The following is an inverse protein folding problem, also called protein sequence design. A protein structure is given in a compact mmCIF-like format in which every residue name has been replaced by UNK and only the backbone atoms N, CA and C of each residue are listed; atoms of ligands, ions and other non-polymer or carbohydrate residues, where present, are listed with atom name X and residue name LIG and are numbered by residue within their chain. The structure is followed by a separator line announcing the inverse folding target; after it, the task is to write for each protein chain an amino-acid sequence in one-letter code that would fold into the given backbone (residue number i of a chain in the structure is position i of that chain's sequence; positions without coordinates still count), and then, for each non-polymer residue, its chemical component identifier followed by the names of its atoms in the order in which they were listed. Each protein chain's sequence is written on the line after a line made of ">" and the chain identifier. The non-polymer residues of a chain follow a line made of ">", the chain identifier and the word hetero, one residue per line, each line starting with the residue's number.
data_IF_890035622101
#
_entry.id   IF_890035622101
#
_cell.length_a   1.000
_cell.length_b   1.000
_cell.length_c   1.000
_cell.angle_alpha   90.00
_cell.angle_beta   90.00
_cell.angle_gamma   90.00
#
_symmetry.space_group_name_H-M   'P 1'
#
loop_
_entity.id
_entity.type
_entity.pdbx_description
1 polymer ?
#
# COMPACT_ATOMS: atom_id res chain seq x y z
N UNK A 1 14.22 -20.78 -1.89
CA UNK A 1 14.04 -20.83 -0.45
C UNK A 1 12.98 -19.78 -0.23
N UNK A 2 11.54 -20.22 0.73
CA UNK A 2 10.43 -19.09 1.13
C UNK A 2 11.49 -18.58 1.97
N UNK A 3 11.86 -17.23 1.78
CA UNK A 3 11.83 -16.29 2.63
C UNK A 3 10.77 -15.83 3.35
N UNK A 4 11.03 -15.93 4.59
CA UNK A 4 10.10 -16.19 5.75
C UNK A 4 9.79 -15.04 6.57
N UNK A 5 9.13 -13.78 5.82
CA UNK A 5 9.23 -12.60 6.75
C UNK A 5 8.06 -12.83 7.46
N UNK A 6 7.57 -11.97 8.70
CA UNK A 6 6.50 -11.50 8.98
C UNK A 6 6.43 -10.62 10.11
N UNK A 7 5.52 -10.55 11.25
CA UNK A 7 5.45 -9.69 12.26
C UNK A 7 5.77 -10.42 13.66
N UNK A 8 6.54 -11.14 13.89
CA UNK A 8 6.86 -11.69 15.20
C UNK A 8 8.70 -11.82 15.53
N UNK A 9 8.70 -11.79 16.41
CA UNK A 9 10.06 -12.03 17.49
C UNK A 9 11.42 -12.16 16.02
N UNK A 10 10.98 -12.99 15.93
CA UNK A 10 12.45 -13.55 14.99
C UNK A 10 12.22 -13.17 13.52
N UNK A 11 11.32 -13.01 12.77
CA UNK A 11 10.68 -12.43 11.29
C UNK A 11 10.27 -11.28 11.19
N UNK A 12 10.33 -10.70 12.10
CA UNK A 12 9.71 -9.05 12.21
C UNK A 12 10.18 -8.29 11.47
N UNK A 13 9.87 -6.65 10.77
CA UNK A 13 10.58 -5.68 10.00
C UNK A 13 12.20 -5.80 10.57
N UNK A 14 12.64 -5.51 12.23
CA UNK A 14 13.76 -5.18 12.35
C UNK A 14 15.14 -6.44 11.51
N UNK A 15 14.20 -7.67 11.21
CA UNK A 15 15.09 -8.86 10.69
C UNK A 15 14.71 -8.33 9.06
N UNK A 16 13.52 -7.89 8.52
CA UNK A 16 13.51 -7.98 6.98
C UNK A 16 14.57 -7.65 5.99
N UNK A 17 15.53 -6.66 6.56
CA UNK A 17 16.42 -6.43 5.41
C UNK A 17 18.02 -7.20 5.70
N UNK A 18 17.91 -8.62 6.18
CA UNK A 18 18.39 -9.56 6.52
C UNK A 18 18.26 -10.20 4.48
N UNK A 19 17.02 -10.59 4.97
CA UNK A 19 16.96 -11.21 3.08
C UNK A 19 16.19 -10.18 2.31
N UNK A 20 15.80 -8.98 2.19
CA UNK A 20 15.71 -7.76 1.60
C UNK A 20 16.23 -6.65 1.94
N UNK A 21 17.18 -6.43 1.49
CA UNK A 21 18.28 -5.44 1.63
C UNK A 21 17.68 -4.06 1.36
N UNK A 22 16.83 -4.08 0.71
CA UNK A 22 15.94 -2.22 0.27
C UNK A 22 15.26 -2.25 1.77
N UNK A 23 14.85 -2.88 2.64
CA UNK A 23 13.94 -2.55 3.61
C UNK A 23 15.40 -1.59 4.63
N UNK A 24 16.23 -1.71 4.24
CA UNK A 24 16.89 -0.65 5.01
C UNK A 24 17.49 0.38 4.08
N UNK A 25 16.79 0.48 3.07
CA UNK A 25 17.01 1.68 2.40
C UNK A 25 16.66 3.63 2.62
N UNK A 26 17.28 4.02 2.17
CA UNK A 26 16.91 6.21 2.58
C UNK A 26 15.22 6.74 2.38
N UNK A 27 14.64 5.64 1.77
CA UNK A 27 13.34 5.57 0.79
C UNK A 27 12.39 4.76 1.43
N UNK A 28 12.19 4.60 3.04
CA UNK A 28 11.45 4.07 3.65
C UNK A 28 9.94 4.39 4.12
N UNK A 29 8.94 3.23 4.20
CA UNK A 29 7.56 3.86 4.55
C UNK A 29 7.58 2.61 5.88
N UNK A 30 6.72 3.29 6.69
CA UNK A 30 6.19 4.24 7.44
C UNK A 30 6.64 5.29 7.20
N UNK A 31 6.49 6.36 7.45
CA UNK A 31 7.10 8.07 8.05
C UNK A 31 5.67 8.98 8.52
N UNK A 32 6.66 9.57 9.79
CA UNK A 32 5.81 10.16 10.80
C UNK A 32 5.72 11.78 9.44
N UNK A 33 4.57 12.56 9.49
CA UNK A 33 3.93 13.49 8.75
C UNK A 33 3.86 14.54 9.75
N UNK A 34 5.17 15.56 9.89
CA UNK A 34 5.29 16.77 10.54
C UNK A 34 4.05 17.45 9.43
N UNK A 35 3.21 17.93 9.97
CA UNK A 35 2.31 18.95 9.55
C UNK A 35 3.08 20.57 9.84
N UNK A 36 3.71 20.50 10.41
CA UNK A 36 4.50 22.14 10.42
C UNK A 36 6.04 21.92 9.70
N UNK A 37 5.94 20.98 9.35
CA UNK A 37 6.83 20.79 7.81
C UNK A 37 6.72 20.96 6.26
N UNK A 38 5.27 19.98 6.31
CA UNK A 38 4.42 20.05 5.04
C UNK A 38 4.64 21.79 4.57
N UNK A 39 5.28 21.53 3.06
CA UNK A 39 4.82 22.51 2.26
C UNK A 39 3.43 23.15 1.48
N UNK A 40 2.57 23.58 1.89
CA UNK A 40 1.21 23.78 0.81
C UNK A 40 1.79 23.82 -1.01
N UNK A 41 1.61 23.03 -1.60
CA UNK A 41 1.88 23.29 -3.23
C UNK A 41 0.76 23.74 -3.65
N UNK A 42 0.20 24.77 -4.35
CA UNK A 42 -0.75 25.07 -5.54
C UNK A 42 -0.68 24.71 -6.25
N UNK A 43 0.29 24.17 -7.03
CA UNK A 43 0.48 23.43 -8.41
C UNK A 43 -0.60 22.25 -8.40
N UNK A 44 -0.81 21.60 -7.08
CA UNK A 44 -1.58 20.43 -6.96
C UNK A 44 -2.48 20.32 -7.37
N UNK A 45 -3.26 19.33 -8.53
CA UNK A 45 -4.68 19.46 -9.06
C UNK A 45 -5.61 18.58 -7.79
N UNK A 46 -6.65 19.32 -7.57
CA UNK A 46 -7.74 18.75 -6.87
C UNK A 46 -7.58 17.06 -7.06
N UNK A 47 -8.23 16.31 -6.17
CA UNK A 47 -7.98 14.61 -6.16
C UNK A 47 -9.51 14.73 -6.29
N UNK A 48 -9.41 13.58 -7.57
CA UNK A 48 -10.96 13.06 -7.79
C UNK A 48 -10.87 11.83 -7.88
N UNK A 49 -11.09 10.80 -7.23
CA UNK A 49 -11.54 9.45 -7.32
C UNK A 49 -13.22 9.16 -7.89
N UNK A 50 -12.86 8.11 -9.03
CA UNK A 50 -13.90 7.65 -9.37
C UNK A 50 -14.02 5.98 -9.29
N UNK A 51 -14.76 5.39 -8.77
CA UNK A 51 -14.66 3.59 -8.50
C UNK A 51 -15.62 3.34 -9.65
N UNK A 52 -15.45 2.93 -10.24
CA UNK A 52 -16.23 1.56 -11.60
C UNK A 52 -17.64 0.92 -10.89
N UNK A 53 -18.13 0.11 -11.01
CA UNK A 53 -19.29 -0.43 -10.76
C UNK A 53 -18.70 -1.61 -10.08
N UNK A 54 -18.81 -2.29 -8.99
CA UNK A 54 -18.67 -3.53 -8.70
C UNK A 54 -17.55 -4.20 -9.05
N UNK A 55 -16.48 -3.80 -8.98
CA UNK A 55 -14.96 -4.59 -9.37
C UNK A 55 -14.24 -5.07 -8.44
N UNK A 56 -15.00 -5.52 -6.89
CA UNK A 56 -14.31 -6.48 -6.23
C UNK A 56 -14.79 -7.62 -7.17
N UNK A 57 -13.51 -8.51 -6.46
CA UNK A 57 -13.33 -10.03 -7.28
C UNK A 57 -13.47 -10.50 -5.89
N UNK A 58 -12.97 -10.52 -4.78
CA UNK A 58 -12.60 -11.61 -3.71
C UNK A 58 -12.08 -11.00 -2.44
N UNK A 59 -12.37 -11.78 -1.14
CA UNK A 59 -11.85 -10.99 -0.01
C UNK A 59 -10.63 -12.42 0.26
N UNK A 60 -9.18 -12.12 0.55
CA UNK A 60 -8.46 -13.04 0.95
C UNK A 60 -7.40 -12.64 2.27
N UNK A 61 -7.84 -13.38 2.97
CA UNK A 61 -6.52 -13.88 4.37
C UNK A 61 -5.20 -14.03 3.60
N UNK A 62 -4.03 -13.70 3.77
CA UNK A 62 -2.95 -14.39 2.96
C UNK A 62 -2.00 -14.67 4.43
N UNK A 63 -2.33 -14.25 5.49
CA UNK A 63 -1.37 -14.58 6.81
C UNK A 63 -0.69 -13.48 7.22
N UNK A 64 -0.92 -12.04 6.15
CA UNK A 64 -0.23 -10.93 6.74
C UNK A 64 -1.47 -9.62 6.69
N UNK A 65 -2.34 -10.05 6.13
CA UNK A 65 -3.50 -9.35 6.00
C UNK A 65 -4.48 -9.70 5.23
N UNK A 66 -5.71 -8.95 5.37
CA UNK A 66 -6.88 -9.24 4.23
C UNK A 66 -6.49 -8.20 3.39
N UNK A 67 -6.62 -9.20 1.78
CA UNK A 67 -6.51 -8.09 0.93
C UNK A 67 -8.10 -8.38 0.35
N UNK A 68 -8.31 -7.21 -0.29
CA UNK A 68 -9.01 -7.78 -1.25
C UNK A 68 -9.10 -6.89 -2.91
N UNK A 69 -9.23 -8.37 -4.15
CA UNK A 69 -8.84 -8.07 -4.94
C UNK A 69 -9.85 -7.45 -5.71
N UNK A 70 -9.53 -6.65 -7.18
CA UNK A 70 -10.71 -6.23 -7.71
C UNK A 70 -9.85 -6.44 -9.55
N UNK A 71 -10.96 -6.74 -10.05
CA UNK A 71 -11.27 -6.93 -11.75
C UNK A 71 -10.41 -5.13 -12.38
N UNK A 72 -8.68 -6.25 -12.72
CA UNK A 72 -8.30 -5.45 -13.78
C UNK A 72 -8.30 -4.78 -15.27
N UNK A 73 -9.02 -6.23 -15.33
CA UNK A 73 -8.90 -6.52 -17.01
C UNK A 73 -9.66 -5.38 -17.44
N UNK A 74 -10.70 -4.49 -17.30
CA UNK A 74 -11.74 -3.80 -18.28
C UNK A 74 -10.61 -2.34 -17.25
N UNK A 75 -10.36 -1.44 -18.46
CA UNK A 75 -9.22 -0.07 -18.08
C UNK A 75 -10.57 0.91 -16.76
N UNK A 76 -10.95 0.56 -15.82
CA UNK A 76 -11.76 1.14 -14.94
C UNK A 76 -10.73 1.48 -13.70
N UNK A 77 -10.00 2.59 -14.54
CA UNK A 77 -8.59 2.97 -13.60
C UNK A 77 -9.61 3.91 -12.71
N UNK A 78 -9.09 4.19 -11.41
CA UNK A 78 -9.69 5.04 -10.12
C UNK A 78 -8.55 6.43 -10.67
N UNK A 79 -9.19 7.30 -10.87
CA UNK A 79 -8.32 8.90 -11.63
C UNK A 79 -7.89 9.09 -9.87
N UNK A 80 -6.60 9.30 -9.77
CA UNK A 80 -5.91 9.80 -8.97
C UNK A 80 -5.66 11.66 -9.00
N UNK A 81 -5.87 12.63 -8.89
CA UNK A 81 -5.64 13.57 -9.74
C UNK A 81 -5.01 13.35 -11.20
N UNK A 82 -4.13 14.13 -11.71
CA UNK A 82 -3.82 14.05 -12.98
C UNK A 82 -3.00 12.54 -13.72
N UNK A 83 -3.04 11.63 -13.31
CA UNK A 83 -2.53 10.39 -13.05
C UNK A 83 -3.81 9.15 -12.81
N UNK A 84 -3.55 8.65 -14.63
CA UNK A 84 -4.53 7.66 -14.32
C UNK A 84 -3.93 6.12 -14.27
N UNK A 85 -3.93 5.55 -12.15
CA UNK A 85 -3.31 4.71 -11.93
C UNK A 85 -4.72 3.60 -12.00
N UNK A 86 -4.63 2.29 -11.92
CA UNK A 86 -5.46 1.15 -11.80
C UNK A 86 -5.39 1.04 -10.01
N UNK A 87 -6.72 0.31 -9.33
CA UNK A 87 -6.24 -0.10 -7.72
C UNK A 87 -6.58 -1.72 -8.38
N UNK A 88 -5.44 -1.84 -8.11
CA UNK A 88 -5.18 -3.25 -7.67
C UNK A 88 -5.53 -4.18 -6.73
N UNK A 89 -5.66 -3.47 -5.70
CA UNK A 89 -6.13 -3.87 -4.37
C UNK A 89 -6.31 -2.94 -3.25
N UNK A 90 -6.59 -3.14 -1.98
CA UNK A 90 -6.97 -2.84 -0.98
C UNK A 90 -6.55 -3.45 0.31
N UNK A 91 -5.52 -3.09 1.31
CA UNK A 91 -4.96 -3.69 1.98
C UNK A 91 -5.12 -3.06 3.53
N UNK A 92 -5.49 -3.33 4.80
CA UNK A 92 -5.48 -3.28 6.08
C UNK A 92 -3.88 -3.47 6.69
N UNK A 93 -3.25 -2.87 7.24
CA UNK A 93 -2.52 -3.68 7.91
C UNK A 93 -2.88 -3.26 9.58
N UNK A 94 -2.83 -4.56 10.44
CA UNK A 94 -3.29 -4.51 11.68
C UNK A 94 -1.83 -4.77 12.39
N UNK A 95 -1.87 -3.56 13.29
CA UNK A 95 -0.91 -4.35 14.35
C UNK A 95 -1.49 -5.27 15.49
N UNK A 96 -1.26 -5.81 15.52
CA UNK A 96 -1.69 -6.88 16.63
C UNK A 96 -1.23 -6.82 18.07
N UNK A 97 -1.71 -5.48 18.95
CA UNK A 97 -1.61 -5.50 20.32
C UNK A 97 -1.26 -6.33 21.21
#
# INVERSE_FOLDING_TARGET
>A
MSHHWGYGKHNGPEHWHKDFPIAKGERQSPVDIDTHTAKYDPSLKPLSVSYGQATSLRILNNGHAFNVEFDDSQDKAASLGSLEHQIWGFWESCAAT
#
